data_IF_876498197360
#
_entry.id   IF_876498197360
#
_cell.length_a   1.000
_cell.length_b   1.000
_cell.length_c   1.000
_cell.angle_alpha   90.00
_cell.angle_beta   90.00
_cell.angle_gamma   90.00
#
_symmetry.space_group_name_H-M   'P 1'
#
loop_
_entity.id
_entity.type
_entity.pdbx_description
1 polymer ?
#
# COMPACT_ATOMS: atom_id res chain seq x y z
N UNK A 1 -13.90 38.63 -0.30
CA UNK A 1 -12.52 37.47 -0.55
C UNK A 1 -13.23 36.15 -1.08
N UNK A 2 -12.38 36.16 -2.62
CA UNK A 2 -12.20 34.46 -2.95
C UNK A 2 -11.89 33.37 -1.89
N UNK A 3 -12.42 32.67 -2.10
CA UNK A 3 -11.30 31.27 -1.13
C UNK A 3 -10.04 31.11 -2.41
N UNK A 4 -9.01 31.02 -1.49
CA UNK A 4 -8.20 30.45 -2.28
C UNK A 4 -8.28 28.91 -2.56
N UNK A 5 -8.18 28.83 -3.47
CA UNK A 5 -8.49 27.50 -3.71
C UNK A 5 -6.69 26.98 -3.87
N UNK A 6 -6.80 26.63 -2.45
CA UNK A 6 -5.84 25.70 -2.06
C UNK A 6 -5.94 24.63 -3.09
N UNK A 7 -4.75 24.15 -3.98
CA UNK A 7 -4.49 22.85 -4.69
C UNK A 7 -5.13 21.60 -4.07
N UNK A 8 -6.04 21.22 -3.62
CA UNK A 8 -6.04 20.00 -2.51
C UNK A 8 -5.60 18.79 -3.66
N UNK A 9 -5.10 18.53 -2.95
CA UNK A 9 -4.18 16.92 -3.72
C UNK A 9 -5.35 15.69 -2.75
N UNK A 10 -5.63 15.13 -4.02
CA UNK A 10 -6.88 13.73 -3.38
C UNK A 10 -6.06 13.01 -3.51
N UNK A 11 -6.72 12.19 -2.36
CA UNK A 11 -5.88 10.81 -2.05
C UNK A 11 -5.86 9.90 -2.85
N UNK A 12 -6.49 9.54 -4.13
CA UNK A 12 -6.08 8.98 -5.29
C UNK A 12 -5.29 8.88 -6.12
N UNK A 13 -4.96 10.52 -6.05
CA UNK A 13 -4.19 10.94 -6.58
C UNK A 13 -3.01 10.66 -5.96
N UNK A 14 -2.93 10.71 -5.05
CA UNK A 14 -1.64 10.53 -4.38
C UNK A 14 -1.15 9.24 -3.89
N UNK A 15 -2.01 8.09 -3.92
CA UNK A 15 -1.47 7.19 -3.95
C UNK A 15 -1.21 6.68 -5.42
N UNK A 16 -1.94 7.16 -6.38
CA UNK A 16 -1.36 6.92 -8.00
C UNK A 16 0.54 7.39 -8.09
N UNK A 17 0.50 8.56 -7.67
CA UNK A 17 1.81 9.51 -8.12
C UNK A 17 2.89 9.48 -6.92
N UNK A 18 2.41 9.50 -5.81
CA UNK A 18 3.39 9.86 -4.76
C UNK A 18 3.64 8.76 -4.16
N UNK A 19 2.21 7.60 -3.46
CA UNK A 19 2.85 6.46 -2.66
C UNK A 19 3.38 5.15 -3.29
N UNK A 20 3.83 5.46 -4.62
CA UNK A 20 4.73 4.61 -5.47
C UNK A 20 5.81 4.90 -5.91
N UNK A 21 6.44 6.28 -5.27
CA UNK A 21 7.79 6.43 -5.88
C UNK A 21 8.88 6.00 -4.25
N UNK A 22 9.76 5.05 -4.39
CA UNK A 22 10.91 5.15 -3.23
C UNK A 22 11.01 6.10 -2.48
N UNK A 23 11.09 7.24 -3.00
CA UNK A 23 11.56 8.43 -2.89
C UNK A 23 10.72 9.13 -1.55
N UNK A 24 9.27 8.90 -1.43
CA UNK A 24 8.13 9.45 -0.94
C UNK A 24 7.98 8.26 0.36
N UNK A 25 8.85 7.01 0.81
CA UNK A 25 8.64 6.44 2.10
C UNK A 25 8.43 7.30 3.18
N UNK A 26 8.81 8.24 3.38
CA UNK A 26 8.92 8.98 4.55
C UNK A 26 7.52 9.49 4.92
N UNK A 27 6.71 9.83 3.47
CA UNK A 27 5.12 10.34 3.47
C UNK A 27 4.30 9.22 4.05
N UNK A 28 4.78 7.87 3.68
CA UNK A 28 3.93 6.87 3.40
C UNK A 28 4.38 6.61 4.88
N UNK A 29 5.26 6.15 5.93
CA UNK A 29 5.48 6.14 7.41
C UNK A 29 4.54 6.84 8.05
N UNK A 30 5.16 8.25 7.83
CA UNK A 30 4.46 8.89 8.90
C UNK A 30 2.87 8.68 8.97
N UNK A 31 1.97 8.86 7.34
CA UNK A 31 0.80 8.33 6.87
C UNK A 31 -0.04 7.40 7.99
N UNK A 32 0.95 6.25 7.99
CA UNK A 32 0.52 4.93 8.72
C UNK A 32 1.10 4.99 10.22
N UNK A 33 2.11 5.20 10.51
CA UNK A 33 2.27 5.65 12.06
C UNK A 33 1.11 6.76 12.78
N UNK A 34 0.67 7.55 11.83
CA UNK A 34 -0.38 8.32 12.69
C UNK A 34 -1.59 7.89 12.21
N UNK A 35 -1.62 6.79 11.55
CA UNK A 35 -3.27 6.01 11.57
C UNK A 35 -3.32 4.56 12.07
N UNK A 36 -2.04 4.13 12.71
CA UNK A 36 -2.22 2.73 13.47
C UNK A 36 -1.64 3.22 14.66
N UNK A 37 -0.85 4.19 15.28
CA UNK A 37 -0.37 5.31 16.76
C UNK A 37 0.87 4.21 16.86
N UNK A 38 1.31 3.33 15.92
CA UNK A 38 2.86 2.53 16.02
C UNK A 38 3.70 2.87 15.11
N UNK A 39 4.79 2.70 15.11
CA UNK A 39 6.14 3.23 14.33
C UNK A 39 6.27 1.88 13.77
N UNK A 40 6.16 2.59 12.17
CA UNK A 40 6.12 2.06 10.91
C UNK A 40 7.44 2.16 10.25
N UNK A 41 7.84 1.43 9.82
CA UNK A 41 9.09 1.33 9.07
C UNK A 41 8.50 0.57 7.21
N UNK A 42 8.60 1.50 6.15
CA UNK A 42 8.44 0.47 4.85
C UNK A 42 9.36 0.11 4.48
N UNK A 43 9.33 -1.13 4.28
CA UNK A 43 10.57 -2.29 3.63
C UNK A 43 10.30 -2.22 2.03
N UNK A 44 9.67 -2.12 1.58
CA UNK A 44 9.21 -2.16 0.08
C UNK A 44 7.77 -2.46 -0.05
N UNK A 45 7.85 -1.47 -1.91
CA UNK A 45 6.61 -1.73 -2.50
C UNK A 45 6.30 -3.21 -3.02
N UNK A 46 5.02 -4.35 -2.27
CA UNK A 46 5.32 -5.11 -3.40
C UNK A 46 4.57 -4.90 -4.27
N UNK A 47 5.17 -4.96 -5.95
CA UNK A 47 4.53 -4.65 -7.28
C UNK A 47 3.44 -5.58 -7.53
N UNK A 48 2.36 -4.75 -7.62
CA UNK A 48 0.85 -5.15 -7.95
C UNK A 48 1.28 -5.24 -9.18
N UNK A 49 1.39 -6.99 -9.46
CA UNK A 49 0.82 -6.97 -10.86
C UNK A 49 1.16 -6.55 -12.07
N UNK A 50 2.27 -7.43 -12.95
CA UNK A 50 2.80 -7.17 -14.42
C UNK A 50 1.62 -7.56 -15.08
N UNK A 51 0.19 -7.88 -14.51
CA UNK A 51 -0.80 -8.24 -15.58
C UNK A 51 -2.26 -8.55 -15.42
N UNK A 52 -2.50 -7.60 -15.02
CA UNK A 52 -4.31 -7.05 -14.57
C UNK A 52 -4.63 -6.67 -15.76
N UNK A 53 -5.48 -6.68 -16.39
CA UNK A 53 -6.24 -6.68 -17.79
C UNK A 53 -6.66 -5.10 -17.76
N UNK A 54 -7.22 -4.55 -16.78
CA UNK A 54 -7.94 -3.07 -16.60
C UNK A 54 -6.87 -2.33 -16.11
N UNK A 55 -6.32 -1.61 -16.79
CA UNK A 55 -5.42 -0.64 -16.83
C UNK A 55 -5.44 0.66 -15.99
N UNK A 56 -6.95 0.89 -15.52
CA UNK A 56 -7.65 1.80 -14.25
C UNK A 56 -7.25 0.99 -13.16
N UNK A 57 -7.70 0.42 -12.45
CA UNK A 57 -7.61 -0.18 -11.34
C UNK A 57 -6.74 -0.28 -10.48
N UNK A 58 -4.93 -0.96 -11.69
CA UNK A 58 -3.74 -1.28 -11.43
C UNK A 58 -2.84 0.40 -10.92
N UNK A 59 -3.59 1.34 -10.71
CA UNK A 59 -2.88 2.91 -10.14
C UNK A 59 -3.51 2.94 -9.31
N UNK A 60 -4.83 2.70 -8.41
CA UNK A 60 -5.13 3.28 -7.47
C UNK A 60 -4.96 2.43 -6.10
N UNK A 61 -3.79 1.18 -6.13
CA UNK A 61 -3.80 0.43 -5.07
C UNK A 61 -2.15 0.32 -4.67
N UNK A 62 -1.55 0.38 -3.87
CA UNK A 62 -0.35 0.05 -3.54
C UNK A 62 -0.46 -0.82 -2.64
N UNK A 63 0.13 -1.83 -2.49
CA UNK A 63 0.95 -2.76 -1.84
C UNK A 63 2.15 -2.59 -0.99
N UNK A 64 1.71 -2.76 0.33
CA UNK A 64 3.22 -2.47 0.94
C UNK A 64 3.70 -3.66 2.18
N UNK A 65 5.08 -3.76 2.29
CA UNK A 65 5.83 -4.96 2.89
C UNK A 65 6.28 -3.48 4.23
N UNK A 66 5.64 -3.63 5.53
CA UNK A 66 6.39 -3.35 6.68
C UNK A 66 6.79 -3.73 7.63
N UNK A 67 7.65 -3.36 8.43
CA UNK A 67 7.83 -3.46 9.87
C UNK A 67 7.78 -2.58 10.97
N UNK A 68 7.01 -3.30 11.80
CA UNK A 68 6.67 -2.18 12.81
C UNK A 68 8.04 -2.20 13.81
N UNK A 69 7.47 -1.47 15.09
CA UNK A 69 8.09 -1.39 16.20
C UNK A 69 8.90 -2.59 17.01
N UNK A 70 7.92 -3.71 16.62
CA UNK A 70 8.16 -5.16 17.57
C UNK A 70 9.00 -5.98 16.63
N UNK A 71 9.54 -5.57 15.29
CA UNK A 71 9.60 -6.14 14.38
C UNK A 71 8.98 -7.61 13.71
N UNK A 72 7.58 -6.96 13.75
CA UNK A 72 6.55 -7.78 13.06
C UNK A 72 6.73 -7.22 11.47
N UNK A 73 6.36 -8.48 10.51
CA UNK A 73 6.26 -7.97 9.33
C UNK A 73 4.85 -7.86 8.91
N UNK A 74 4.49 -7.10 8.59
CA UNK A 74 3.34 -6.86 7.85
C UNK A 74 2.97 -6.11 6.61
N UNK A 75 1.68 -6.45 6.09
CA UNK A 75 1.73 -6.50 4.85
C UNK A 75 0.39 -5.17 4.58
N UNK A 76 0.01 -4.13 4.11
CA UNK A 76 -0.72 -3.32 3.94
C UNK A 76 -1.24 -2.85 2.80
N UNK A 77 -2.31 -3.16 2.37
CA UNK A 77 -3.19 -2.93 0.87
C UNK A 77 -3.85 -1.43 0.90
N UNK A 78 -3.15 -0.74 0.47
CA UNK A 78 -3.74 0.50 0.29
C UNK A 78 -4.52 1.17 -0.64
N UNK A 79 -6.02 1.33 -0.93
CA UNK A 79 -6.90 1.50 -1.89
C UNK A 79 -7.62 2.53 -1.65
N UNK A 80 -8.08 3.50 -3.36
CA UNK A 80 -9.26 4.18 -2.95
C UNK A 80 -10.98 3.78 -3.31
N UNK A 81 -10.84 2.62 -4.19
CA UNK A 81 -11.93 2.34 -4.38
C UNK A 81 -12.45 1.40 -3.82
N UNK A 82 -14.02 1.34 -4.21
CA UNK A 82 -14.63 0.23 -3.31
C UNK A 82 -15.06 -0.80 -4.08
N UNK A 83 -14.83 -1.89 -3.36
CA UNK A 83 -14.35 -3.02 -3.93
C UNK A 83 -15.63 -4.21 -3.65
N UNK A 84 -15.99 -4.86 -4.58
CA UNK A 84 -17.08 -5.73 -3.70
C UNK A 84 -16.85 -7.26 -3.60
N UNK A 85 -15.42 -7.78 -3.85
CA UNK A 85 -14.72 -8.68 -3.17
C UNK A 85 -13.81 -9.01 -2.09
N UNK A 86 -13.79 -7.77 -1.71
CA UNK A 86 -12.93 -7.54 -0.68
C UNK A 86 -12.44 -8.72 0.33
N UNK A 87 -13.24 -9.13 0.59
CA UNK A 87 -12.82 -10.68 1.37
C UNK A 87 -11.54 -11.26 0.98
N UNK A 88 -12.73 -12.03 -0.40
CA UNK A 88 -11.76 -13.06 -1.40
C UNK A 88 -10.44 -12.88 -1.63
N UNK A 89 -10.41 -11.22 -1.78
CA UNK A 89 -9.02 -10.59 -2.42
C UNK A 89 -8.20 -10.41 -0.88
N UNK A 90 -8.39 -10.09 0.12
CA UNK A 90 -7.58 -10.65 1.30
C UNK A 90 -7.27 -11.64 1.68
N UNK A 91 -7.88 -12.86 1.11
CA UNK A 91 -7.41 -14.21 1.22
C UNK A 91 -6.61 -14.64 0.43
N UNK A 92 -6.77 -14.08 -0.82
CA UNK A 92 -5.74 -14.63 -2.31
C UNK A 92 -4.52 -14.06 -1.53
N UNK A 93 -4.51 -12.75 -1.15
CA UNK A 93 -3.66 -11.57 -1.02
C UNK A 93 -2.45 -12.07 -0.09
N UNK A 94 -3.07 -12.73 1.07
CA UNK A 94 -2.63 -13.21 2.30
C UNK A 94 -1.99 -14.64 2.09
N UNK A 95 -3.06 -15.31 1.18
CA UNK A 95 -2.21 -17.06 0.73
C UNK A 95 -0.99 -16.80 -0.53
N UNK A 96 -0.98 -16.09 -1.20
CA UNK A 96 -0.07 -15.41 -2.08
C UNK A 96 1.13 -15.09 -1.26
N UNK A 97 1.00 -13.79 -0.63
CA UNK A 97 2.35 -13.56 0.37
C UNK A 97 2.58 -14.86 1.26
N UNK A 98 1.83 -15.43 1.79
CA UNK A 98 2.65 -17.15 2.41
C UNK A 98 3.34 -17.58 1.10
N UNK A 99 2.96 -18.20 0.41
CA UNK A 99 3.61 -18.80 -0.71
C UNK A 99 4.77 -18.32 -1.26
N UNK A 100 4.88 -16.93 -1.64
CA UNK A 100 6.15 -16.17 -2.18
C UNK A 100 6.84 -16.43 -0.81
N UNK A 101 6.62 -16.32 0.67
CA UNK A 101 7.87 -15.78 1.93
C UNK A 101 8.08 -17.58 2.10
N UNK A 102 7.53 -18.47 1.76
CA UNK A 102 7.58 -19.66 2.16
C UNK A 102 8.67 -19.89 1.58
N UNK A 103 9.44 -19.77 0.58
CA UNK A 103 10.33 -19.65 -0.68
C UNK A 103 11.48 -19.33 0.29
N UNK A 104 11.62 -18.29 1.11
CA UNK A 104 12.42 -17.78 1.49
C UNK A 104 13.20 -18.31 3.29
N UNK A 105 12.38 -19.36 3.31
CA UNK A 105 12.82 -20.24 4.13
C UNK A 105 13.46 -21.86 3.06
N UNK A 106 14.98 -21.55 2.97
CA UNK A 106 15.88 -22.55 2.76
C UNK A 106 15.83 -23.29 4.42
N UNK A 107 15.94 -24.83 4.30
CA UNK A 107 15.84 -25.53 5.60
C UNK A 107 16.70 -24.91 6.61
#
# INVERSE_FOLDING_TARGET
MTPNSEKLVRFDWAIRYILRDISNFDILEGFLTALLNEDIKVLSILDAESNQEDSNDKFNRVDLLIEDSQKRKLIIEVQNNRETHYLERLLYGTSKVIVENIKSGEP
#
